data_IF_394884006369
#
_entry.id   IF_394884006369
#
_cell.length_a   1.000
_cell.length_b   1.000
_cell.length_c   1.000
_cell.angle_alpha   90.00
_cell.angle_beta   90.00
_cell.angle_gamma   90.00
#
_symmetry.space_group_name_H-M   'P 1'
#
loop_
_entity.id
_entity.type
_entity.pdbx_description
1 polymer ?
#
# COMPACT_ATOMS: atom_id res chain seq x y z
N UNK A 1 -56.49 -19.52 -7.20
CA UNK A 1 -56.12 -18.93 -6.48
C UNK A 1 -54.32 -18.26 -6.11
N UNK A 2 -54.29 -16.74 -6.68
CA UNK A 2 -53.05 -16.42 -6.90
C UNK A 2 -51.54 -16.61 -7.02
N UNK A 3 -51.58 -16.56 -8.20
CA UNK A 3 -50.29 -16.70 -9.65
C UNK A 3 -49.36 -15.77 -8.93
N UNK A 4 -50.10 -14.57 -8.89
CA UNK A 4 -49.46 -13.25 -9.23
C UNK A 4 -48.79 -12.90 -7.70
N UNK A 5 -49.78 -13.66 -6.21
CA UNK A 5 -49.17 -12.96 -4.82
C UNK A 5 -47.86 -13.85 -4.88
N UNK A 6 -48.45 -15.16 -5.36
CA UNK A 6 -46.44 -16.11 -5.40
C UNK A 6 -45.52 -15.02 -5.74
N UNK A 7 -45.40 -14.91 -7.03
CA UNK A 7 -44.63 -13.95 -7.71
C UNK A 7 -44.06 -12.94 -6.73
N UNK A 8 -45.16 -11.78 -6.67
CA UNK A 8 -45.01 -10.66 -5.54
C UNK A 8 -44.19 -10.87 -4.67
N UNK A 9 -44.78 -12.22 -3.69
CA UNK A 9 -43.49 -12.96 -2.54
C UNK A 9 -42.18 -13.19 -2.94
N UNK A 10 -41.98 -13.96 -3.87
CA UNK A 10 -40.80 -14.31 -4.40
C UNK A 10 -39.71 -12.84 -4.62
N UNK A 11 -40.82 -11.91 -5.57
CA UNK A 11 -39.68 -10.71 -5.72
C UNK A 11 -39.33 -9.80 -4.12
N UNK A 12 -40.23 -9.52 -3.44
CA UNK A 12 -40.12 -9.19 -1.90
C UNK A 12 -39.24 -10.04 -0.82
N UNK A 13 -39.48 -11.27 -1.29
CA UNK A 13 -38.16 -12.08 -0.55
C UNK A 13 -36.50 -11.72 -1.13
N UNK A 14 -36.66 -11.55 -2.24
CA UNK A 14 -35.28 -11.75 -3.20
C UNK A 14 -34.80 -10.23 -2.10
N UNK A 15 -35.69 -9.13 -2.73
CA UNK A 15 -34.88 -7.61 -2.19
C UNK A 15 -35.09 -7.41 -0.64
N UNK A 16 -35.80 -8.51 0.02
CA UNK A 16 -35.39 -8.86 1.62
C UNK A 16 -33.86 -8.98 1.96
N UNK A 17 -33.80 -10.25 0.81
CA UNK A 17 -32.31 -10.82 1.78
C UNK A 17 -31.48 -10.33 0.84
N UNK A 18 -31.28 -9.36 -0.48
CA UNK A 18 -30.38 -8.74 -0.84
C UNK A 18 -30.29 -8.03 0.43
N UNK A 19 -31.06 -6.93 0.19
CA UNK A 19 -30.69 -6.06 1.57
C UNK A 19 -30.11 -6.34 2.88
N UNK A 20 -30.49 -7.47 3.38
CA UNK A 20 -29.54 -8.26 4.50
C UNK A 20 -28.28 -8.93 4.07
N UNK A 21 -27.80 -9.04 3.32
CA UNK A 21 -26.85 -9.79 2.72
C UNK A 21 -25.70 -8.02 2.07
N UNK A 22 -26.16 -7.33 1.79
CA UNK A 22 -25.58 -6.06 1.62
C UNK A 22 -25.42 -5.52 2.73
N UNK A 23 -26.10 -5.11 4.05
CA UNK A 23 -25.67 -4.44 5.17
C UNK A 23 -24.81 -5.95 5.81
N UNK A 24 -24.82 -7.07 6.15
CA UNK A 24 -24.01 -8.19 6.46
C UNK A 24 -22.48 -7.89 5.61
N UNK A 25 -22.81 -7.96 4.18
CA UNK A 25 -21.34 -7.91 4.14
C UNK A 25 -20.43 -6.32 4.50
N UNK A 26 -21.48 -5.52 4.07
CA UNK A 26 -20.94 -4.04 4.34
C UNK A 26 -20.51 -4.05 5.80
N UNK A 27 -21.29 -4.67 7.10
CA UNK A 27 -20.26 -3.98 8.32
C UNK A 27 -19.28 -5.70 8.45
N UNK A 28 -19.16 -6.38 7.84
CA UNK A 28 -18.52 -7.80 7.57
C UNK A 28 -17.11 -7.17 7.57
N UNK A 29 -17.34 -6.21 5.86
CA UNK A 29 -16.03 -5.53 4.85
C UNK A 29 -15.32 -4.43 6.01
N UNK A 30 -16.46 -3.86 6.77
CA UNK A 30 -15.95 -2.96 7.80
C UNK A 30 -15.09 -3.59 8.80
N UNK A 31 -15.23 -4.65 9.05
CA UNK A 31 -14.59 -5.32 10.10
C UNK A 31 -13.51 -6.30 9.76
N UNK A 32 -12.92 -6.58 8.10
CA UNK A 32 -12.01 -7.55 7.80
C UNK A 32 -11.31 -7.08 6.54
N UNK A 33 -12.01 -5.78 6.17
CA UNK A 33 -10.59 -5.35 4.94
C UNK A 33 -10.19 -4.04 5.26
N UNK A 34 -10.29 -3.33 6.92
CA UNK A 34 -9.38 -2.77 7.75
C UNK A 34 -8.37 -3.71 8.16
N UNK A 35 -8.72 -4.95 8.39
CA UNK A 35 -7.52 -5.66 8.74
C UNK A 35 -6.33 -6.19 7.65
N UNK A 36 -7.16 -6.16 6.50
CA UNK A 36 -6.31 -6.71 4.85
C UNK A 36 -6.22 -5.72 3.99
N UNK A 37 -6.65 -4.35 4.34
CA UNK A 37 -5.97 -3.21 3.49
C UNK A 37 -5.41 -2.58 4.59
N UNK A 38 -5.45 -2.30 5.44
CA UNK A 38 -4.03 -1.84 6.23
C UNK A 38 -2.53 -2.40 5.70
N UNK A 39 -2.41 -1.64 4.52
CA UNK A 39 -0.59 -1.51 4.26
C UNK A 39 0.38 -1.87 5.37
N UNK A 40 0.64 -3.24 5.46
CA UNK A 40 1.62 -3.97 5.76
C UNK A 40 2.80 -3.20 4.38
N UNK A 41 2.55 -2.38 3.96
CA UNK A 41 3.58 -1.70 3.09
C UNK A 41 4.79 -0.87 4.01
N UNK A 42 5.17 -1.16 4.60
CA UNK A 42 6.58 -0.88 5.54
C UNK A 42 7.07 -0.30 4.33
N UNK A 43 6.21 1.42 4.48
CA UNK A 43 7.59 2.53 3.50
C UNK A 43 8.61 2.48 4.42
N UNK A 44 9.82 1.97 3.68
CA UNK A 44 11.07 2.26 4.11
C UNK A 44 11.13 3.71 3.62
N UNK A 45 11.77 5.05 4.54
CA UNK A 45 12.15 5.85 3.98
C UNK A 45 13.67 5.87 4.08
N UNK A 46 13.46 6.20 2.62
CA UNK A 46 15.69 6.12 2.12
C UNK A 46 15.18 7.57 1.99
N UNK A 47 16.89 8.17 2.71
CA UNK A 47 16.92 9.22 2.46
C UNK A 47 17.96 9.49 1.51
N UNK A 48 18.08 9.86 0.65
CA UNK A 48 20.07 10.56 0.15
C UNK A 48 20.53 11.07 1.14
N UNK A 49 21.59 10.91 1.58
CA UNK A 49 22.50 11.86 1.97
C UNK A 49 23.94 12.19 1.01
N UNK A 50 22.80 13.26 0.68
CA UNK A 50 24.14 14.12 -0.49
C UNK A 50 25.24 15.58 0.48
N UNK A 51 26.25 14.97 -0.17
CA UNK A 51 27.44 15.87 0.33
C UNK A 51 28.40 14.91 1.47
N UNK A 52 28.42 13.51 1.27
CA UNK A 52 29.12 12.99 1.56
C UNK A 52 30.85 12.82 1.30
N UNK A 53 31.32 13.40 2.22
CA UNK A 53 33.39 13.76 1.81
C UNK A 53 33.68 12.15 1.67
N UNK A 54 34.45 11.94 0.29
CA UNK A 54 35.05 11.12 0.08
C UNK A 54 36.68 11.42 0.68
N UNK A 55 37.12 10.37 1.48
CA UNK A 55 38.55 10.25 1.95
C UNK A 55 39.14 9.29 1.29
N UNK A 56 40.34 9.76 0.75
CA UNK A 56 41.30 8.66 -0.83
C UNK A 56 41.96 8.76 -0.03
N UNK A 57 42.55 7.23 0.17
CA UNK A 57 43.88 7.18 0.98
C UNK A 57 45.04 6.99 -0.62
N UNK A 58 46.23 7.39 -0.49
CA UNK A 58 47.28 7.45 -1.35
C UNK A 58 48.46 7.84 -1.41
N UNK A 59 49.49 7.42 -1.65
CA UNK A 59 50.68 8.47 -1.56
C UNK A 59 50.97 9.31 -1.69
N UNK A 60 51.11 10.66 -0.75
CA UNK A 60 50.87 11.86 -1.40
C UNK A 60 51.96 12.51 -2.07
N UNK A 61 52.96 12.05 -1.35
CA UNK A 61 54.62 11.84 -1.63
C UNK A 61 54.80 11.62 -2.87
N UNK A 62 54.04 10.70 -3.75
CA UNK A 62 54.47 9.67 -5.01
C UNK A 62 53.54 9.78 -6.31
N UNK A 63 52.74 10.35 -5.45
CA UNK A 63 51.32 10.59 -6.47
C UNK A 63 50.20 11.55 -6.27
N UNK A 64 49.92 12.11 -7.51
CA UNK A 64 48.68 13.21 -7.04
C UNK A 64 47.82 12.82 -8.67
N UNK A 65 46.42 12.70 -7.35
CA UNK A 65 45.14 12.39 -8.33
C UNK A 65 44.37 13.54 -8.20
N UNK A 66 43.68 13.50 -9.91
CA UNK A 66 42.57 14.64 -9.80
C UNK A 66 41.33 13.81 -10.67
N UNK A 67 40.44 14.40 -10.96
CA UNK A 67 39.18 13.83 -12.00
C UNK A 67 38.22 13.27 -10.74
N UNK A 68 38.00 13.52 -10.08
CA UNK A 68 37.15 13.06 -9.06
C UNK A 68 36.56 14.13 -8.42
N UNK A 69 34.89 13.78 -8.12
CA UNK A 69 34.44 14.54 -7.01
C UNK A 69 34.24 14.14 -5.78
N UNK A 70 34.90 15.22 -5.09
CA UNK A 70 34.55 15.25 -3.37
C UNK A 70 33.67 14.15 -2.85
N UNK A 71 32.83 14.63 -3.16
CA UNK A 71 31.79 14.23 -2.66
C UNK A 71 30.50 13.42 -3.36
N UNK A 72 29.81 12.57 -2.83
CA UNK A 72 28.88 11.22 -3.29
C UNK A 72 27.60 11.32 -2.50
N UNK A 73 26.86 10.88 -3.58
CA UNK A 73 25.27 10.25 -2.92
C UNK A 73 25.43 8.52 -2.26
N UNK A 74 25.00 8.40 -1.05
CA UNK A 74 24.98 7.59 -0.53
C UNK A 74 23.57 6.84 -0.48
N UNK A 75 22.92 5.79 -0.75
CA UNK A 75 21.75 5.02 -0.61
C UNK A 75 21.00 4.04 0.45
#
# INVERSE_FOLDING_TARGET
MNKKFRTVGHLTLSIFLALLLFFYATTTNYKNSESSASNNESETYVHTLSGVPIDIEYDTNKYFISGFSSTVAVE
#
